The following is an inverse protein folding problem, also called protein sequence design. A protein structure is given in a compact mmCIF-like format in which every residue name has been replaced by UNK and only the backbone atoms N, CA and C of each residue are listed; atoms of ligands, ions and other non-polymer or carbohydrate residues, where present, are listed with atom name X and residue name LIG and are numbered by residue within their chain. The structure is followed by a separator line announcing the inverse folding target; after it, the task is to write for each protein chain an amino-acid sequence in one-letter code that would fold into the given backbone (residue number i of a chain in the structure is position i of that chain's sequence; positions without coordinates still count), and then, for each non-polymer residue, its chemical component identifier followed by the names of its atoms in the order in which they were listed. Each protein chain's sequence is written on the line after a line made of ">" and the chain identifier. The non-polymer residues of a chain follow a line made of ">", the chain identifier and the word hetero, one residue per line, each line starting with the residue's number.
data_IF_998168436433
#
_entry.id   IF_998168436433
#
_cell.length_a   1.000
_cell.length_b   1.000
_cell.length_c   1.000
_cell.angle_alpha   90.00
_cell.angle_beta   90.00
_cell.angle_gamma   90.00
#
_symmetry.space_group_name_H-M   'P 1'
#
loop_
_entity.id
_entity.type
_entity.pdbx_description
1 polymer ?
#
# COMPACT_ATOMS: atom_id res chain seq x y z
N UNK A 1 -13.07 -6.02 -16.45
CA UNK A 1 -12.90 -6.52 -17.38
C UNK A 1 -12.14 -8.00 -16.42
N UNK A 2 -12.48 -9.14 -16.48
CA UNK A 2 -11.99 -10.48 -15.99
C UNK A 2 -10.77 -11.00 -16.22
N UNK A 3 -9.62 -10.83 -15.25
CA UNK A 3 -8.17 -11.35 -15.53
C UNK A 3 -8.15 -12.75 -14.46
N UNK A 4 -7.36 -13.67 -14.93
CA UNK A 4 -6.77 -14.74 -14.11
C UNK A 4 -5.40 -14.30 -13.28
N UNK A 5 -5.54 -14.57 -12.48
CA UNK A 5 -4.11 -14.52 -11.40
C UNK A 5 -3.76 -15.08 -10.49
N UNK A 6 -2.97 -15.88 -10.86
CA UNK A 6 -1.70 -16.81 -10.06
C UNK A 6 -0.48 -16.35 -9.37
N UNK A 7 -0.62 -16.87 -7.31
CA UNK A 7 -0.27 -16.25 -6.96
C UNK A 7 1.01 -17.39 -6.28
N UNK A 8 1.94 -17.17 -6.21
CA UNK A 8 2.96 -17.85 -5.24
C UNK A 8 3.24 -17.55 -4.03
N UNK A 9 3.45 -17.87 -3.08
CA UNK A 9 3.40 -17.43 -1.89
C UNK A 9 4.81 -18.23 -1.32
N UNK A 10 5.69 -17.05 -0.81
CA UNK A 10 7.24 -17.39 0.06
C UNK A 10 6.79 -17.03 1.58
N UNK A 11 7.80 -17.42 1.96
CA UNK A 11 8.07 -17.13 3.75
C UNK A 11 9.63 -16.44 3.62
N UNK A 12 10.15 -15.52 3.80
CA UNK A 12 11.52 -15.15 4.29
C UNK A 12 11.69 -16.04 5.48
N UNK A 13 13.15 -16.75 5.83
CA UNK A 13 13.40 -17.28 6.42
C UNK A 13 13.98 -16.70 7.99
N UNK A 14 12.79 -17.36 8.90
CA UNK A 14 12.47 -16.29 10.32
C UNK A 14 14.39 -15.72 11.13
N UNK A 15 15.50 -16.40 10.21
CA UNK A 15 16.60 -15.89 10.87
C UNK A 15 17.07 -14.76 10.19
N UNK A 16 16.34 -14.18 8.82
CA UNK A 16 16.83 -13.97 7.76
C UNK A 16 16.33 -12.19 8.19
N UNK A 17 16.92 -11.03 7.72
CA UNK A 17 16.38 -9.84 7.69
C UNK A 17 16.07 -9.17 6.29
N UNK A 18 14.62 -8.89 6.00
CA UNK A 18 14.37 -8.74 4.53
C UNK A 18 15.46 -7.71 4.07
N UNK A 19 16.48 -6.98 4.20
CA UNK A 19 17.76 -6.54 3.29
C UNK A 19 19.04 -7.49 3.55
N UNK A 20 18.59 -8.71 3.54
CA UNK A 20 19.72 -9.73 3.47
C UNK A 20 20.24 -9.32 1.71
N UNK A 21 21.42 -9.90 1.23
CA UNK A 21 21.92 -9.97 -0.08
C UNK A 21 21.34 -10.90 -0.81
N UNK A 22 21.10 -12.40 -0.21
CA UNK A 22 20.55 -13.54 -0.64
C UNK A 22 19.71 -13.41 0.26
N UNK A 23 18.54 -13.13 0.14
CA UNK A 23 16.98 -13.57 1.06
C UNK A 23 16.75 -14.95 0.26
N UNK A 24 16.78 -16.33 1.48
CA UNK A 24 16.77 -17.42 1.33
C UNK A 24 14.84 -17.70 1.43
N UNK A 25 14.38 -17.59 0.23
CA UNK A 25 12.62 -17.85 -0.08
C UNK A 25 12.22 -19.54 0.60
N UNK A 26 11.48 -19.73 1.23
CA UNK A 26 10.88 -20.97 1.25
C UNK A 26 9.15 -20.92 0.52
N UNK A 27 9.32 -21.68 -0.21
CA UNK A 27 7.69 -21.63 -0.89
C UNK A 27 6.72 -22.26 -0.17
N UNK A 28 5.59 -21.69 0.17
CA UNK A 28 4.51 -22.06 1.01
C UNK A 28 3.88 -22.97 -0.08
N UNK A 29 2.99 -22.46 -1.26
CA UNK A 29 1.80 -22.70 -1.50
C UNK A 29 1.43 -22.08 -3.24
N UNK A 30 0.61 -22.57 -3.78
CA UNK A 30 0.43 -21.63 -4.98
C UNK A 30 -1.15 -21.23 -4.95
N UNK A 31 -1.96 -19.98 -5.50
CA UNK A 31 -2.90 -19.70 -5.49
C UNK A 31 -3.21 -19.47 -6.43
N UNK A 32 -4.94 -19.58 -7.02
CA UNK A 32 -5.32 -18.81 -8.71
C UNK A 32 -6.63 -18.47 -8.75
N UNK A 33 -7.08 -17.47 -8.98
CA UNK A 33 -8.61 -16.89 -9.21
C UNK A 33 -8.64 -15.90 -9.83
N UNK A 34 -9.79 -15.86 -10.12
CA UNK A 34 -10.13 -14.69 -11.15
C UNK A 34 -10.47 -13.12 -10.15
N UNK A 35 -9.61 -12.23 -11.18
CA UNK A 35 -10.02 -10.89 -10.77
C UNK A 35 -10.86 -10.10 -11.75
N UNK A 36 -11.99 -8.72 -11.16
CA UNK A 36 -12.66 -8.18 -11.71
C UNK A 36 -11.49 -6.94 -11.43
N UNK A 37 -10.72 -6.06 -12.70
CA UNK A 37 -9.71 -5.44 -12.49
C UNK A 37 -10.96 -3.75 -12.30
N UNK A 38 -11.97 -3.86 -12.08
CA UNK A 38 -13.04 -2.56 -11.73
C UNK A 38 -13.05 -2.94 -10.38
N UNK A 39 -12.63 -4.31 -9.66
CA UNK A 39 -12.66 -3.93 -8.45
C UNK A 39 -11.54 -3.68 -7.49
N UNK A 40 -10.58 -3.85 -8.39
CA UNK A 40 -8.72 -3.54 -7.69
C UNK A 40 -8.45 -2.26 -8.30
N UNK A 41 -9.11 -0.80 -7.20
CA UNK A 41 -8.57 0.19 -7.91
C UNK A 41 -6.83 0.80 -7.32
N UNK A 42 -6.45 0.06 -6.40
CA UNK A 42 -5.72 0.90 -4.98
C UNK A 42 -5.13 -0.34 -5.08
N UNK A 43 -3.19 -0.47 -4.45
CA UNK A 43 -2.36 -1.76 -3.96
C UNK A 43 -3.48 -1.99 -2.83
N UNK A 44 -3.93 -1.60 -1.87
CA UNK A 44 -5.09 -1.83 -0.90
C UNK A 44 -5.68 -2.89 -1.33
N UNK A 45 -6.77 -2.56 -2.35
CA UNK A 45 -7.76 -3.35 -2.61
C UNK A 45 -7.12 -4.15 -2.82
N UNK A 46 -5.92 -4.62 -3.95
CA UNK A 46 -5.36 -5.95 -3.89
C UNK A 46 -5.13 -6.67 -2.95
N UNK A 47 -4.38 -6.43 -2.12
CA UNK A 47 -3.78 -6.98 -1.11
C UNK A 47 -5.54 -7.26 -0.19
N UNK A 48 -6.22 -6.99 -0.21
CA UNK A 48 -7.44 -7.09 0.71
C UNK A 48 -8.39 -8.73 -0.35
N UNK A 49 -7.67 -8.14 -1.60
CA UNK A 49 -8.87 -9.39 -2.20
C UNK A 49 -7.89 -10.99 -2.04
N UNK A 50 -6.70 -10.78 -2.32
CA UNK A 50 -5.39 -11.88 -1.76
C UNK A 50 -6.14 -12.52 -0.38
N UNK A 51 -5.63 -11.08 0.76
CA UNK A 51 -6.21 -11.91 1.75
C UNK A 51 -7.75 -12.99 2.13
N UNK A 52 -8.82 -12.13 1.37
CA UNK A 52 -9.97 -13.01 1.07
C UNK A 52 -10.37 -13.68 0.29
N UNK A 53 -9.61 -14.45 -1.22
CA UNK A 53 -9.69 -14.97 -1.74
C UNK A 53 -8.49 -16.11 -1.42
N UNK A 54 -7.39 -16.09 -1.01
CA UNK A 54 -6.63 -16.86 -0.54
C UNK A 54 -6.84 -16.92 0.90
N UNK A 55 -7.68 -17.88 1.20
CA UNK A 55 -8.18 -18.45 2.26
C UNK A 55 -7.06 -19.28 3.49
N UNK A 56 -5.71 -18.22 3.57
CA UNK A 56 -5.07 -18.59 4.79
C UNK A 56 -4.67 -17.85 5.79
N UNK A 57 -4.91 -18.34 6.91
CA UNK A 57 -5.44 -17.50 8.01
C UNK A 57 -3.82 -16.19 8.51
N UNK A 58 -2.43 -16.93 8.11
CA UNK A 58 -1.26 -16.29 8.04
C UNK A 58 -1.81 -15.00 7.05
N UNK A 59 -2.24 -15.10 5.76
CA UNK A 59 -2.16 -13.86 4.79
C UNK A 59 -2.91 -12.57 5.26
N UNK A 60 -3.90 -12.40 6.62
CA UNK A 60 -4.78 -11.72 6.89
C UNK A 60 -4.11 -11.22 7.93
N UNK A 61 -2.92 -11.92 9.03
CA UNK A 61 -2.75 -11.70 10.00
C UNK A 61 -0.65 -11.14 10.09
N UNK A 62 -0.49 -11.11 9.03
CA UNK A 62 0.81 -10.88 8.58
C UNK A 62 1.25 -10.47 7.29
N UNK A 63 1.89 -9.19 7.07
CA UNK A 63 2.55 -8.34 6.16
C UNK A 63 2.91 -8.74 5.18
N UNK A 64 2.79 -8.30 3.85
CA UNK A 64 3.55 -8.90 2.64
C UNK A 64 3.63 -8.51 1.62
N UNK A 65 4.80 -8.78 1.07
CA UNK A 65 5.23 -7.52 -0.48
C UNK A 65 4.86 -8.47 -1.56
N UNK A 66 4.37 -7.92 -2.75
CA UNK A 66 4.14 -8.59 -3.68
C UNK A 66 4.77 -8.17 -4.83
N UNK A 67 5.35 -9.24 -5.68
CA UNK A 67 6.52 -9.00 -6.75
C UNK A 67 5.97 -9.99 -7.73
N UNK A 68 6.38 -9.51 -9.05
CA UNK A 68 6.36 -9.93 -10.41
C UNK A 68 7.15 -11.56 -10.38
N UNK A 69 6.81 -12.28 -10.80
CA UNK A 69 7.09 -14.01 -10.08
C UNK A 69 8.73 -13.70 -10.86
N UNK A 70 9.07 -13.52 -12.06
CA UNK A 70 10.24 -13.13 -12.68
C UNK A 70 11.18 -12.65 -12.18
N UNK A 71 10.83 -11.59 -11.37
CA UNK A 71 11.26 -10.84 -10.77
C UNK A 71 11.62 -11.29 -9.04
N UNK A 72 11.79 -12.80 -8.72
CA UNK A 72 11.67 -12.96 -7.38
C UNK A 72 13.23 -12.41 -6.95
N UNK A 73 14.37 -12.70 -7.36
CA UNK A 73 15.62 -12.76 -7.39
C UNK A 73 16.30 -10.90 -7.22
N UNK A 74 15.05 -10.24 -7.82
CA UNK A 74 16.00 -8.90 -8.33
C UNK A 74 14.89 -7.58 -6.59
N UNK A 75 14.57 -8.25 -5.93
CA UNK A 75 13.80 -7.40 -4.81
C UNK A 75 12.76 -6.26 -5.81
N UNK A 76 12.56 -6.07 -6.83
CA UNK A 76 11.58 -5.49 -7.27
C UNK A 76 10.34 -5.95 -7.14
N UNK A 77 9.75 -4.83 -5.90
CA UNK A 77 8.26 -5.34 -5.49
C UNK A 77 7.18 -3.78 -6.31
N UNK A 78 6.14 -4.72 -6.30
CA UNK A 78 4.85 -3.80 -6.66
C UNK A 78 4.82 -2.82 -5.50
N UNK A 79 5.04 -1.98 -5.31
CA UNK A 79 5.41 -0.81 -4.37
C UNK A 79 3.99 0.63 -4.28
N UNK A 80 3.67 0.56 -5.80
CA UNK A 80 2.37 1.70 -6.04
C UNK A 80 1.25 0.65 -6.95
N UNK A 81 0.02 1.57 -6.55
CA UNK A 81 -1.23 1.55 -7.12
C UNK A 81 -1.00 1.68 -8.85
N UNK A 82 -0.25 2.11 -9.30
CA UNK A 82 -0.02 2.53 -10.93
C UNK A 82 1.19 1.30 -11.06
N UNK A 83 1.88 0.57 -10.48
CA UNK A 83 2.62 -0.33 -11.01
C UNK A 83 1.83 -1.48 -11.15
N UNK A 84 1.29 -1.75 -10.12
CA UNK A 84 0.07 -2.85 -10.25
C UNK A 84 -1.25 -2.92 -11.68
N UNK A 85 -1.61 -1.77 -11.33
CA UNK A 85 -2.63 -1.79 -12.58
C UNK A 85 -1.83 -1.58 -14.13
N UNK A 86 -0.55 -1.09 -14.04
CA UNK A 86 0.46 -1.67 -15.55
C UNK A 86 0.50 -3.21 -15.54
N UNK A 87 0.63 -4.00 -14.19
CA UNK A 87 0.34 -5.38 -14.42
C UNK A 87 -0.87 -5.87 -14.72
N UNK A 88 -2.14 -5.60 -14.11
CA UNK A 88 -3.41 -6.31 -14.24
C UNK A 88 -3.89 -5.75 -15.55
N UNK A 89 -3.29 -5.29 -16.50
CA UNK A 89 -3.58 -4.92 -17.84
C UNK A 89 -3.88 -6.48 -18.49
N UNK A 90 -2.84 -7.36 -18.57
CA UNK A 90 -2.71 -8.56 -18.81
C UNK A 90 -4.03 -9.30 -19.12
N UNK A 91 -4.16 -10.61 -19.61
CA UNK A 91 -5.27 -11.26 -18.92
C UNK A 91 -5.16 -12.43 -18.28
N UNK A 92 -3.41 -12.62 -18.20
CA UNK A 92 -2.88 -13.61 -16.93
C UNK A 92 -2.16 -12.79 -16.98
N UNK A 93 -1.76 -12.94 -15.12
CA UNK A 93 -0.95 -12.63 -14.33
C UNK A 93 -0.48 -13.16 -13.64
N UNK A 94 0.73 -13.75 -13.55
CA UNK A 94 1.62 -14.32 -12.47
C UNK A 94 2.86 -13.26 -11.50
N UNK A 95 2.00 -13.73 -10.03
CA UNK A 95 2.47 -12.79 -9.29
C UNK A 95 3.46 -13.82 -8.14
N UNK A 96 4.28 -13.36 -7.19
CA UNK A 96 4.32 -13.69 -6.08
C UNK A 96 4.44 -12.91 -4.74
N UNK A 97 4.23 -13.29 -3.86
CA UNK A 97 3.82 -12.86 -2.29
C UNK A 97 5.19 -13.29 -1.31
N UNK A 98 5.84 -12.40 -0.83
CA UNK A 98 6.52 -12.66 0.41
C UNK A 98 5.90 -12.19 1.59
N UNK A 99 5.88 -13.47 2.90
CA UNK A 99 5.67 -13.16 3.72
C UNK A 99 6.38 -12.65 4.95
N UNK A 100 6.32 -11.68 5.65
CA UNK A 100 7.33 -11.32 7.10
C UNK A 100 6.45 -11.61 8.15
N UNK A 101 7.33 -11.65 9.02
CA UNK A 101 7.09 -12.26 10.44
C UNK A 101 6.72 -10.41 10.89
N UNK A 102 5.87 -10.62 12.04
CA UNK A 102 6.02 -8.94 12.78
C UNK A 102 7.18 -8.28 12.98
N UNK A 103 8.34 -9.04 13.31
CA UNK A 103 9.63 -8.62 13.26
C UNK A 103 10.53 -7.92 12.61
N UNK A 104 10.44 -8.52 11.56
CA UNK A 104 10.64 -8.24 10.24
C UNK A 104 9.68 -7.10 9.32
N UNK A 105 8.37 -7.21 9.47
CA UNK A 105 7.51 -6.13 8.91
C UNK A 105 8.23 -5.01 10.05
N UNK A 106 8.40 -4.77 11.01
CA UNK A 106 8.63 -3.67 11.76
C UNK A 106 10.22 -3.04 11.41
N UNK A 107 11.01 -3.82 10.89
CA UNK A 107 12.32 -3.35 9.93
C UNK A 107 12.05 -2.78 8.50
N UNK A 108 10.89 -3.25 8.22
CA UNK A 108 10.54 -2.81 6.38
C UNK A 108 9.52 -1.54 6.71
N UNK A 109 9.42 -0.90 8.00
CA UNK A 109 8.76 0.65 8.09
C UNK A 109 9.43 1.36 7.24
N UNK A 110 10.86 1.88 7.80
CA UNK A 110 11.95 2.69 6.76
C UNK A 110 11.92 2.71 5.15
N UNK A 111 11.68 1.50 4.74
CA UNK A 111 11.90 1.22 3.07
C UNK A 111 11.08 0.43 2.73
N UNK A 112 9.63 1.11 2.70
CA UNK A 112 8.20 0.50 2.09
C UNK A 112 7.79 2.28 1.32
N UNK A 113 6.60 2.11 0.52
CA UNK A 113 6.23 3.10 0.19
C UNK A 113 5.24 3.32 0.91
N UNK A 114 4.99 4.87 0.76
CA UNK A 114 3.86 4.84 1.59
C UNK A 114 2.52 4.71 1.02
N UNK A 115 2.06 3.97 -0.08
CA UNK A 115 1.43 2.67 0.35
C UNK A 115 1.39 1.61 0.77
N UNK A 116 2.47 1.03 0.85
CA UNK A 116 2.90 -0.31 1.36
C UNK A 116 2.89 -0.38 2.79
N UNK A 117 3.43 1.49 3.57
CA UNK A 117 3.70 1.90 5.07
C UNK A 117 1.61 1.54 5.56
N UNK A 118 1.18 1.51 4.68
CA UNK A 118 -0.26 2.10 5.15
C UNK A 118 -1.03 0.56 5.51
N UNK A 119 -0.79 -0.14 4.19
CA UNK A 119 -0.79 -1.50 4.81
C UNK A 119 0.31 -2.14 5.73
N UNK A 120 0.71 -2.09 5.85
CA UNK A 120 1.92 -1.97 6.85
C UNK A 120 1.69 -1.78 8.37
N UNK A 121 1.00 -0.93 8.69
CA UNK A 121 1.18 -0.56 9.93
C UNK A 121 -0.95 -0.88 9.74
N UNK A 122 -1.63 -0.88 9.21
CA UNK A 122 -2.53 -2.02 9.58
C UNK A 122 -2.79 -3.66 10.09
N UNK A 123 -1.40 -3.82 9.80
CA UNK A 123 -1.11 -5.28 9.96
C UNK A 123 -0.66 -5.51 11.33
N UNK A 124 0.24 -4.32 12.09
CA UNK A 124 1.17 -3.92 12.99
C UNK A 124 0.20 -3.67 13.94
N UNK A 125 -0.99 -2.93 13.67
CA UNK A 125 -1.36 -2.20 14.52
C UNK A 125 -3.06 -3.48 15.19
N UNK A 126 -2.93 -4.15 14.13
CA UNK A 126 -4.02 -4.98 14.61
C UNK A 126 -4.18 -5.89 15.56
N UNK A 127 -4.24 -5.53 16.80
CA UNK A 127 -3.86 -6.04 17.81
C UNK A 127 -4.49 -7.28 18.08
N UNK A 128 -4.10 -8.49 18.25
CA UNK A 128 -4.80 -9.69 18.29
C UNK A 128 -5.88 -9.48 19.41
N UNK A 129 -7.12 -9.51 18.39
CA UNK A 129 -8.46 -9.70 19.54
C UNK A 129 -8.75 -10.94 19.90
N UNK A 130 -8.11 -11.42 21.19
CA UNK A 130 -8.52 -12.39 22.25
C UNK A 130 -9.98 -11.24 22.69
N UNK A 131 -11.19 -12.39 22.34
CA UNK A 131 -12.22 -12.18 22.60
C UNK A 131 -12.42 -11.67 24.09
N UNK A 132 -12.23 -9.82 24.01
CA UNK A 132 -12.78 -9.32 25.32
C UNK A 132 -13.12 -7.72 24.45
N UNK A 133 -14.74 -7.97 24.15
CA UNK A 133 -15.37 -6.74 23.90
C UNK A 133 -15.42 -5.71 24.68
N UNK A 134 -14.48 -4.80 24.36
CA UNK A 134 -14.10 -2.75 24.94
C UNK A 134 -15.04 -2.23 23.43
N UNK A 135 -15.81 -1.72 24.00
CA UNK A 135 -16.16 -0.41 23.07
C UNK A 135 -14.95 1.06 23.38
N UNK A 136 -14.28 1.12 22.02
CA UNK A 136 -13.49 2.27 22.11
C UNK A 136 -13.56 2.53 20.65
N UNK A 137 -13.85 3.39 20.25
CA UNK A 137 -13.83 4.25 18.77
C UNK A 137 -13.06 3.49 18.01
N UNK A 138 -13.85 2.43 16.96
CA UNK A 138 -13.04 1.60 16.23
C UNK A 138 -12.85 2.60 14.84
N UNK A 139 -11.65 2.91 14.37
CA UNK A 139 -11.26 3.15 13.18
C UNK A 139 -11.66 1.94 12.36
N UNK A 140 -12.80 2.59 11.59
CA UNK A 140 -13.57 1.45 10.57
C UNK A 140 -13.06 1.70 9.19
N UNK A 141 -12.46 0.79 8.53
CA UNK A 141 -12.51 1.45 6.86
C UNK A 141 -13.61 1.20 6.02
N UNK A 142 -13.96 2.45 5.57
CA UNK A 142 -15.46 2.63 4.77
C UNK A 142 -14.98 2.60 3.69
N UNK A 143 -15.27 1.70 2.59
CA UNK A 143 -15.80 2.05 0.99
C UNK A 143 -16.13 3.48 0.99
N UNK A 144 -15.28 4.09 -0.37
CA UNK A 144 -15.41 5.08 -0.55
C UNK A 144 -16.60 6.28 -0.74
N UNK A 145 -17.53 5.49 -0.86
CA UNK A 145 -19.15 6.05 -1.16
C UNK A 145 -19.59 5.79 0.50
N UNK A 146 -19.56 4.88 1.21
CA UNK A 146 -19.79 5.29 2.66
C UNK A 146 -19.23 6.11 3.39
N UNK A 147 -17.64 6.38 3.08
CA UNK A 147 -16.92 7.14 4.06
C UNK A 147 -17.11 8.69 3.14
N UNK A 148 -18.25 8.82 2.07
CA UNK A 148 -18.55 9.92 1.46
C UNK A 148 -19.87 10.16 1.86
N UNK A 149 -20.67 9.42 2.22
CA UNK A 149 -22.00 9.24 2.50
C UNK A 149 -22.17 10.34 4.11
N UNK A 150 -21.13 9.67 5.34
CA UNK A 150 -20.36 9.96 6.50
C UNK A 150 -20.25 10.91 6.48
N UNK A 151 -19.21 11.95 5.91
CA UNK A 151 -18.92 13.13 5.53
C UNK A 151 -20.10 13.80 5.25
N UNK A 152 -20.56 13.47 3.96
CA UNK A 152 -21.62 14.27 4.01
C UNK A 152 -22.94 14.52 4.95
N UNK A 153 -23.42 13.84 5.84
CA UNK A 153 -23.60 13.45 7.11
C UNK A 153 -23.18 14.24 8.30
N UNK A 154 -21.90 14.67 8.18
CA UNK A 154 -21.13 15.80 9.00
C UNK A 154 -20.95 17.13 8.52
N UNK A 155 -21.69 17.59 7.39
CA UNK A 155 -21.35 18.73 6.52
C UNK A 155 -19.69 18.59 6.00
N UNK A 156 -18.95 17.78 5.58
CA UNK A 156 -18.13 18.18 5.09
C UNK A 156 -18.28 17.49 3.52
N UNK A 157 -17.92 18.48 2.65
CA UNK A 157 -18.17 18.57 1.07
C UNK A 157 -16.53 18.32 0.15
N UNK A 158 -16.09 17.66 0.62
CA UNK A 158 -14.31 17.38 -0.11
C UNK A 158 -14.43 15.66 -0.29
N UNK A 159 -14.22 15.36 -1.52
CA UNK A 159 -13.39 14.58 -2.00
C UNK A 159 -12.04 13.86 -1.54
N UNK A 160 -11.14 14.97 -1.21
CA UNK A 160 -9.52 14.59 -0.61
C UNK A 160 -9.82 14.23 0.96
N UNK A 161 -11.18 14.85 1.69
CA UNK A 161 -11.37 14.41 2.81
C UNK A 161 -12.24 12.78 2.90
N UNK A 162 -13.22 12.79 1.95
CA UNK A 162 -13.59 11.22 1.97
C UNK A 162 -12.93 10.23 1.30
N UNK A 163 -11.46 10.50 0.82
CA UNK A 163 -10.17 9.33 0.70
C UNK A 163 -9.39 9.48 1.91
N UNK A 164 -9.64 10.50 2.98
CA UNK A 164 -9.05 10.32 4.13
C UNK A 164 -9.44 9.15 4.93
N UNK A 165 -11.03 9.77 4.96
CA UNK A 165 -12.10 9.14 5.79
C UNK A 165 -12.29 7.57 5.15
N UNK A 166 -12.09 7.52 4.02
CA UNK A 166 -11.71 5.91 3.70
C UNK A 166 -10.98 5.05 4.25
N UNK A 167 -9.43 6.03 3.98
CA UNK A 167 -8.33 5.19 4.72
C UNK A 167 -8.88 5.11 6.28
N UNK A 168 -9.55 5.28 6.58
CA UNK A 168 -9.59 5.13 8.01
C UNK A 168 -9.47 6.11 9.35
N UNK A 169 -9.16 7.65 8.79
CA UNK A 169 -8.88 8.44 9.36
C UNK A 169 -10.20 9.16 10.06
N UNK A 170 -10.33 9.27 11.35
CA UNK A 170 -11.70 9.45 12.10
C UNK A 170 -11.88 11.25 11.72
N UNK A 171 -13.85 10.93 11.80
CA UNK A 171 -14.09 12.45 11.20
C UNK A 171 -13.52 13.62 11.93
N UNK A 172 -13.00 13.29 13.51
CA UNK A 172 -12.67 14.36 14.43
C UNK A 172 -11.49 15.00 13.43
N UNK A 173 -10.48 13.90 13.32
CA UNK A 173 -8.91 14.77 12.97
C UNK A 173 -9.39 15.07 11.98
N UNK A 174 -10.15 14.68 10.57
CA UNK A 174 -10.46 15.37 9.28
C UNK A 174 -11.04 16.82 9.62
N UNK A 175 -11.93 17.04 10.10
CA UNK A 175 -12.64 18.43 10.85
C UNK A 175 -10.93 19.32 11.39
N UNK A 176 -10.13 18.64 12.11
CA UNK A 176 -8.77 19.32 12.26
C UNK A 176 -8.09 19.43 11.11
N UNK A 177 -7.80 19.25 10.44
CA UNK A 177 -7.11 18.95 8.67
C UNK A 177 -8.15 19.94 8.21
N UNK A 178 -9.26 20.18 7.92
CA UNK A 178 -9.95 20.98 7.11
C UNK A 178 -9.46 22.30 7.74
N UNK A 179 -9.76 22.75 9.26
CA UNK A 179 -9.30 23.37 9.72
C UNK A 179 -8.22 24.18 9.55
N UNK A 180 -7.11 23.56 9.57
CA UNK A 180 -5.48 23.58 9.26
C UNK A 180 -5.50 24.29 7.84
N UNK A 181 -6.17 23.48 6.91
CA UNK A 181 -5.95 23.68 5.79
C UNK A 181 -6.71 24.84 5.07
N UNK A 182 -7.59 25.36 5.87
CA UNK A 182 -8.41 26.81 5.71
C UNK A 182 -6.76 27.78 6.11
N UNK A 183 -6.44 27.57 7.33
CA UNK A 183 -5.82 28.79 8.07
C UNK A 183 -4.51 29.11 7.53
N UNK A 184 -3.85 27.45 6.74
CA UNK A 184 -2.81 27.86 5.94
C UNK A 184 -2.88 28.67 5.00
N UNK A 185 -1.95 30.07 5.26
CA UNK A 185 -2.20 31.04 4.39
C UNK A 185 -0.22 30.89 3.90
N UNK A 186 0.59 29.76 3.70
CA UNK A 186 1.79 29.40 3.01
C UNK A 186 1.36 29.57 1.53
N UNK A 187 2.80 29.83 1.09
CA UNK A 187 2.91 29.82 -0.33
C UNK A 187 2.36 28.66 -0.83
N UNK A 188 0.86 29.00 -2.18
CA UNK A 188 0.65 27.77 -2.68
C UNK A 188 1.75 27.25 -3.72
N UNK A 189 2.69 26.14 -3.64
CA UNK A 189 3.46 25.53 -4.38
C UNK A 189 3.43 25.27 -5.27
N UNK A 190 3.14 26.43 -6.88
CA UNK A 190 2.91 25.88 -7.95
C UNK A 190 4.09 24.70 -8.77
N UNK A 191 3.68 24.04 -8.74
CA UNK A 191 3.83 23.05 -9.65
C UNK A 191 4.07 23.70 -10.82
N UNK A 192 5.75 24.19 -11.20
CA UNK A 192 6.15 24.50 -12.71
C UNK A 192 6.69 23.06 -12.87
N UNK A 193 6.32 23.10 -14.12
CA UNK A 193 6.48 21.81 -15.22
C UNK A 193 7.82 22.67 -15.84
N UNK A 194 9.09 22.24 -15.68
CA UNK A 194 9.98 22.70 -17.52
C UNK A 194 10.28 21.48 -17.89
N UNK A 195 10.04 21.92 -19.18
CA UNK A 195 10.60 20.85 -19.78
C UNK A 195 12.02 20.46 -20.16
N UNK A 196 12.78 19.65 -19.35
CA UNK A 196 14.06 19.25 -20.02
C UNK A 196 14.79 18.71 -20.92
N UNK A 197 15.46 19.59 -21.97
CA UNK A 197 16.18 18.59 -23.24
C UNK A 197 16.92 17.55 -22.78
N UNK A 198 16.29 16.26 -23.47
CA UNK A 198 16.78 15.05 -23.36
C UNK A 198 18.32 14.76 -22.93
N UNK A 199 19.27 15.72 -23.61
CA UNK A 199 20.64 16.15 -23.64
C UNK A 199 21.11 16.89 -22.14
N UNK A 200 20.48 17.14 -21.22
CA UNK A 200 20.57 17.90 -20.10
C UNK A 200 19.93 17.28 -19.11
N UNK A 201 18.85 16.26 -19.85
CA UNK A 201 18.53 15.42 -18.40
C UNK A 201 19.18 14.31 -17.52
N UNK A 202 20.24 13.89 -17.64
CA UNK A 202 21.37 13.05 -17.08
C UNK A 202 21.91 13.88 -16.05
N UNK A 203 22.33 15.71 -16.49
CA UNK A 203 23.23 16.39 -15.23
C UNK A 203 22.14 16.78 -14.40
N UNK A 204 21.12 17.12 -14.80
CA UNK A 204 19.58 17.12 -13.65
C UNK A 204 19.57 16.03 -13.00
N UNK A 205 19.25 14.99 -13.36
CA UNK A 205 19.75 13.90 -12.18
C UNK A 205 20.25 13.63 -11.70
N UNK A 206 21.87 13.69 -12.01
CA UNK A 206 22.82 13.57 -11.01
C UNK A 206 23.01 15.02 -9.87
N UNK A 207 22.46 16.02 -10.30
CA UNK A 207 22.55 17.25 -9.50
C UNK A 207 21.17 17.18 -8.38
N UNK A 208 20.04 16.88 -8.93
CA UNK A 208 19.27 16.45 -7.82
C UNK A 208 19.78 15.64 -6.79
N UNK A 209 20.56 14.24 -7.27
CA UNK A 209 20.92 13.15 -6.49
C UNK A 209 21.54 13.33 -5.42
N UNK A 210 22.37 14.45 -6.14
CA UNK A 210 23.38 15.00 -5.14
C UNK A 210 22.50 15.95 -3.99
N UNK A 211 21.71 16.92 -4.27
CA UNK A 211 20.80 17.75 -3.05
C UNK A 211 20.53 17.06 -2.12
N UNK A 212 19.68 15.79 -2.82
CA UNK A 212 18.90 15.53 -1.88
C UNK A 212 19.91 14.17 -0.68
N UNK A 213 21.28 14.11 -1.33
CA UNK A 213 22.16 13.88 0.02
C UNK A 213 22.77 14.46 1.04
N UNK A 214 22.55 15.75 0.78
CA UNK A 214 22.77 17.08 1.79
C UNK A 214 21.94 17.77 2.82
N UNK A 215 20.47 16.81 2.53
CA UNK A 215 19.32 17.00 3.03
C UNK A 215 19.01 15.95 4.16
#
# INVERSE_FOLDING_TARGET
>A
MSIFVSIKIYTLQPNQTPDSQSPQLKFCSTHQFSLDVADVLTLADFCQECQTRIQTGYLKSQYFRIFQINEILTGNFIDSTEQLLRNLKKPFVDLGIIRYTKAQALMLQQKVSAEELVILDSVINQRRVYNKIKKDEKYQIFSYAQAKQNLINNNIQSDQMAALHASGIVINQIQQIQKVAQEFKGPKKQLIKVDVPIQHLHKVQLYLAQLLEQE
#
